data_IF_470246290343
#
_entry.id   IF_470246290343
#
_cell.length_a   1.000
_cell.length_b   1.000
_cell.length_c   1.000
_cell.angle_alpha   90.00
_cell.angle_beta   90.00
_cell.angle_gamma   90.00
#
_symmetry.space_group_name_H-M   'P 1'
#
loop_
_entity.id
_entity.type
_entity.pdbx_description
1 polymer ?
#
# COMPACT_ATOMS: atom_id res chain seq x y z
N UNK A 1 -4.09 3.68 11.70
CA UNK A 1 -4.72 3.52 9.91
C UNK A 1 -2.98 2.84 9.98
N UNK A 2 -3.48 1.68 9.04
CA UNK A 2 -2.11 0.67 8.53
C UNK A 2 -1.88 1.50 7.02
N UNK A 3 -1.06 1.41 6.90
CA UNK A 3 -0.08 1.46 5.18
C UNK A 3 1.41 0.64 5.17
N UNK A 4 1.64 0.59 4.07
CA UNK A 4 2.86 -0.37 4.12
C UNK A 4 3.74 0.40 2.53
N UNK A 5 5.13 0.50 2.98
CA UNK A 5 5.81 1.31 1.91
C UNK A 5 6.08 0.91 0.40
N UNK A 6 5.66 1.60 -0.58
CA UNK A 6 5.97 0.78 -2.00
C UNK A 6 7.54 0.51 -2.38
N UNK A 7 8.10 -0.08 -1.69
CA UNK A 7 9.71 0.11 -1.37
C UNK A 7 9.87 -1.17 -2.66
N UNK A 8 8.82 -2.23 -2.81
CA UNK A 8 8.58 -3.18 -3.70
C UNK A 8 6.90 -3.77 -5.01
N UNK A 9 6.71 -2.45 -4.58
CA UNK A 9 5.35 -2.13 -5.72
C UNK A 9 5.96 -1.94 -7.16
N UNK A 10 5.40 -2.88 -7.93
CA UNK A 10 5.33 -2.31 -9.21
C UNK A 10 3.85 -3.08 -9.69
N UNK A 11 3.47 -3.18 -10.59
CA UNK A 11 2.59 -3.65 -11.51
C UNK A 11 3.22 -4.89 -12.34
N UNK A 12 3.01 -6.18 -11.74
CA UNK A 12 3.99 -7.15 -12.30
C UNK A 12 2.97 -8.09 -13.32
N UNK A 13 2.08 -8.04 -12.64
CA UNK A 13 0.54 -9.13 -13.36
C UNK A 13 -0.50 -8.12 -13.27
N UNK A 14 -1.57 -9.01 -13.72
CA UNK A 14 -2.67 -8.53 -14.34
C UNK A 14 -3.95 -8.91 -13.54
N UNK A 15 -4.56 -9.04 -12.20
CA UNK A 15 -6.12 -8.87 -11.71
C UNK A 15 -6.91 -8.19 -11.59
N UNK A 16 -7.15 -7.08 -12.13
CA UNK A 16 -7.85 -6.03 -12.23
C UNK A 16 -7.57 -5.18 -13.82
N UNK A 17 -8.62 -4.75 -14.47
CA UNK A 17 -8.32 -3.41 -15.51
C UNK A 17 -7.59 -2.34 -15.63
N UNK A 18 -6.62 -2.14 -14.54
CA UNK A 18 -6.02 -0.88 -14.67
C UNK A 18 -4.80 -1.51 -14.31
N UNK A 19 -4.21 -2.72 -14.29
CA UNK A 19 -3.02 -2.93 -14.78
C UNK A 19 -2.47 -3.38 -16.17
N UNK A 20 -1.26 -2.93 -15.91
CA UNK A 20 -0.57 -2.89 -17.69
C UNK A 20 0.75 -3.63 -17.26
N UNK A 21 1.09 -4.71 -17.29
CA UNK A 21 2.50 -4.92 -17.01
C UNK A 21 3.65 -4.77 -17.74
N UNK A 22 3.25 -4.57 -18.85
CA UNK A 22 3.98 -4.16 -20.49
C UNK A 22 4.64 -2.38 -19.86
N UNK A 23 4.14 -1.92 -18.57
CA UNK A 23 4.17 -0.72 -17.90
C UNK A 23 4.42 -0.68 -16.74
N UNK A 24 5.69 -1.17 -16.49
CA UNK A 24 5.80 -1.66 -14.41
C UNK A 24 6.00 0.42 -14.37
N UNK A 25 6.02 0.08 -12.80
CA UNK A 25 5.95 1.48 -12.04
C UNK A 25 7.39 1.86 -12.17
N UNK A 26 7.48 3.67 -12.01
CA UNK A 26 8.39 4.17 -11.19
C UNK A 26 8.65 4.39 -9.48
N UNK A 27 9.08 3.41 -8.96
CA UNK A 27 9.66 3.24 -7.58
C UNK A 27 9.91 4.36 -7.09
N UNK A 28 10.86 5.27 -7.76
CA UNK A 28 11.16 6.45 -7.19
C UNK A 28 9.89 7.62 -6.75
N UNK A 29 8.87 7.65 -8.01
CA UNK A 29 7.76 8.20 -7.92
C UNK A 29 6.86 7.81 -6.66
N UNK A 30 6.47 6.46 -7.13
CA UNK A 30 6.05 5.99 -5.85
C UNK A 30 6.23 6.22 -4.75
N UNK A 31 7.36 6.22 -4.23
CA UNK A 31 7.93 6.23 -3.04
C UNK A 31 7.39 8.00 -2.85
N UNK A 32 7.41 8.86 -3.39
CA UNK A 32 7.35 10.25 -3.39
C UNK A 32 5.81 10.59 -2.93
N UNK A 33 5.23 10.11 -3.86
CA UNK A 33 3.49 10.03 -3.74
C UNK A 33 2.99 9.30 -2.88
N UNK A 34 3.74 8.50 -2.18
CA UNK A 34 3.57 7.18 -0.92
C UNK A 34 3.49 8.80 0.41
N UNK A 35 4.76 8.87 -0.25
CA UNK A 35 5.14 10.00 1.62
C UNK A 35 4.46 10.99 1.50
N UNK A 36 4.00 11.73 0.62
CA UNK A 36 3.15 13.00 0.73
C UNK A 36 1.90 12.61 1.22
N UNK A 37 1.12 11.15 1.31
CA UNK A 37 -0.07 10.72 1.47
C UNK A 37 0.20 10.34 2.79
N UNK A 38 1.38 10.10 3.50
CA UNK A 38 1.57 9.50 4.85
C UNK A 38 1.83 10.78 5.05
N UNK A 39 2.61 11.39 4.90
CA UNK A 39 3.06 12.73 5.93
C UNK A 39 1.59 13.59 5.85
N UNK A 40 0.79 14.24 4.64
CA UNK A 40 -0.52 13.99 4.49
C UNK A 40 -1.67 13.84 6.04
N UNK A 41 -1.76 12.51 5.75
CA UNK A 41 -2.71 11.67 7.25
C UNK A 41 -1.80 12.24 8.34
N UNK A 42 -0.49 11.89 8.93
CA UNK A 42 -0.02 12.46 10.46
C UNK A 42 -0.63 13.83 10.16
N UNK A 43 -0.11 14.89 9.36
CA UNK A 43 -0.55 16.67 9.87
C UNK A 43 -2.17 16.50 10.14
N UNK A 44 -3.01 15.83 9.26
CA UNK A 44 -4.19 16.11 9.80
C UNK A 44 -4.44 15.00 11.38
N UNK A 45 -3.90 14.24 11.94
CA UNK A 45 -3.70 13.77 13.49
C UNK A 45 -4.14 12.37 13.29
N UNK A 46 -4.19 11.87 12.34
CA UNK A 46 -4.04 10.65 12.17
C UNK A 46 -3.06 9.35 12.80
N UNK A 47 -2.78 8.52 13.48
CA UNK A 47 -2.21 7.54 14.04
C UNK A 47 -1.82 6.70 12.66
N UNK A 48 -0.85 6.64 12.29
CA UNK A 48 -0.51 5.63 11.21
C UNK A 48 0.62 4.74 11.42
N UNK A 49 0.24 3.47 11.23
CA UNK A 49 1.16 2.34 11.75
C UNK A 49 2.13 1.94 10.30
N UNK A 50 2.88 1.63 9.94
CA UNK A 50 3.42 1.21 8.95
C UNK A 50 4.17 -0.50 9.27
N UNK A 51 3.79 -1.14 8.02
CA UNK A 51 4.29 -2.34 8.05
C UNK A 51 5.53 -3.03 6.70
N UNK A 52 6.38 -3.52 7.24
CA UNK A 52 7.23 -3.98 6.34
C UNK A 52 7.07 -4.54 4.89
N UNK A 53 7.44 -3.98 3.82
CA UNK A 53 7.00 -4.70 2.64
C UNK A 53 7.87 -5.66 2.31
N UNK A 54 7.17 -7.00 2.07
CA UNK A 54 8.13 -7.57 1.54
C UNK A 54 8.23 -8.21 0.13
N UNK A 55 9.44 -8.60 -0.33
CA UNK A 55 9.84 -8.52 -1.84
C UNK A 55 9.13 -9.99 -2.68
N UNK A 56 7.99 -9.65 -3.49
CA UNK A 56 7.55 -10.63 -4.63
C UNK A 56 6.01 -10.11 -4.17
N UNK A 57 5.80 -9.56 -3.23
CA UNK A 57 4.32 -9.27 -2.75
C UNK A 57 4.06 -7.84 -2.86
N UNK A 58 3.96 -6.88 -4.27
CA UNK A 58 4.02 -5.83 -4.82
C UNK A 58 2.82 -4.90 -4.21
N UNK A 59 1.68 -5.84 -4.00
CA UNK A 59 0.28 -5.15 -3.66
C UNK A 59 0.24 -5.55 -2.31
N UNK A 60 0.77 -5.34 -1.59
CA UNK A 60 0.73 -4.99 0.09
C UNK A 60 0.86 -3.37 0.36
N UNK A 61 1.12 -2.95 -0.48
CA UNK A 61 0.77 -1.52 -0.51
C UNK A 61 -0.72 -1.04 -0.28
N UNK A 62 -1.71 -2.01 -0.64
CA UNK A 62 -2.94 -1.73 -0.59
C UNK A 62 -3.22 -2.20 0.83
N UNK A 63 -2.76 -1.78 2.05
CA UNK A 63 -3.64 -2.35 3.07
C UNK A 63 -4.83 -2.52 3.33
N UNK A 64 -5.52 -1.68 3.10
CA UNK A 64 -7.25 -1.76 2.81
C UNK A 64 -7.85 -3.05 2.31
N UNK A 65 -6.68 -4.43 1.87
CA UNK A 65 -7.40 -5.32 1.40
C UNK A 65 -6.87 -6.53 2.30
N UNK A 66 -5.89 -5.66 3.57
CA UNK A 66 -5.39 -7.10 4.47
C UNK A 66 -6.59 -7.57 5.66
N UNK A 67 -7.91 -6.87 5.96
CA UNK A 67 -8.91 -7.34 6.40
C UNK A 67 -9.91 -6.19 6.77
N UNK A 68 -10.78 -6.85 7.55
CA UNK A 68 -12.28 -5.53 7.77
C UNK A 68 -11.51 -5.98 9.33
N UNK A 69 -11.45 -4.45 10.17
CA UNK A 69 -12.02 -4.39 11.73
C UNK A 69 -12.82 -4.14 12.25
N UNK A 70 -13.27 -4.47 13.14
CA UNK A 70 -14.48 -4.03 13.89
C UNK A 70 -14.26 -4.22 15.42
N UNK A 71 -14.43 -2.62 16.13
CA UNK A 71 -14.26 -3.12 17.74
C UNK A 71 -12.72 -3.88 18.24
N UNK A 72 -12.02 -3.33 17.20
CA UNK A 72 -10.16 -4.38 17.50
C UNK A 72 -10.32 -5.61 17.30
N UNK A 73 -11.56 -6.57 16.78
CA UNK A 73 -10.71 -7.72 15.84
C UNK A 73 -10.77 -7.20 14.33
N UNK A 74 -10.04 -8.70 13.69
CA UNK A 74 -10.08 -8.12 12.82
C UNK A 74 -10.15 -9.82 12.16
N UNK A 75 -10.94 -9.47 10.79
CA UNK A 75 -11.39 -10.53 10.11
C UNK A 75 -11.24 -11.08 8.46
N UNK A 76 -10.11 -11.81 8.55
CA UNK A 76 -9.34 -11.87 7.26
C UNK A 76 -10.52 -12.72 6.05
N UNK A 77 -10.41 -12.80 5.20
CA UNK A 77 -10.47 -13.79 3.86
C UNK A 77 -10.72 -15.05 4.38
#
# INVERSE_FOLDING_TARGET
MLMCRPEHFTVSYRINPWMYPENPTDTNLALSQWSALYDTYRNLGFQVDVIDPLAGLPDMVYSANGGFVLDGIAYGA
#
